data_IF_825157420255
#
_entry.id   IF_825157420255
#
_cell.length_a   1.000
_cell.length_b   1.000
_cell.length_c   1.000
_cell.angle_alpha   90.00
_cell.angle_beta   90.00
_cell.angle_gamma   90.00
#
_symmetry.space_group_name_H-M   'P 1'
#
loop_
_entity.id
_entity.type
_entity.pdbx_description
1 polymer ?
#
# COMPACT_ATOMS: atom_id res chain seq x y z
N UNK A 1 19.83 -42.14 -63.55
CA UNK A 1 19.07 -41.43 -61.89
C UNK A 1 20.15 -41.19 -61.22
N UNK A 2 20.13 -40.04 -60.74
CA UNK A 2 20.70 -39.11 -59.72
C UNK A 2 20.04 -37.98 -58.86
N UNK A 3 19.71 -38.98 -57.46
CA UNK A 3 19.39 -37.95 -56.45
C UNK A 3 19.79 -36.72 -55.89
N UNK A 4 18.43 -35.79 -56.28
CA UNK A 4 19.02 -34.35 -55.40
C UNK A 4 18.21 -34.36 -54.29
N UNK A 5 19.00 -34.53 -53.12
CA UNK A 5 18.58 -34.14 -51.76
C UNK A 5 18.26 -32.45 -51.34
N UNK A 6 17.51 -31.88 -50.96
CA UNK A 6 17.12 -30.85 -50.49
C UNK A 6 17.14 -30.86 -48.87
N UNK A 7 17.76 -29.67 -48.40
CA UNK A 7 17.71 -29.64 -47.21
C UNK A 7 16.68 -28.77 -46.56
N UNK A 8 15.48 -29.17 -46.12
CA UNK A 8 14.45 -28.69 -45.40
C UNK A 8 14.90 -27.21 -43.90
N UNK A 9 15.11 -26.51 -44.13
CA UNK A 9 15.34 -25.82 -43.13
C UNK A 9 13.98 -25.54 -42.56
N UNK A 10 14.12 -25.94 -41.06
CA UNK A 10 13.34 -25.71 -40.17
C UNK A 10 13.25 -24.47 -39.27
N UNK A 11 12.63 -23.61 -39.73
CA UNK A 11 12.78 -22.12 -38.69
C UNK A 11 12.17 -22.19 -37.32
N UNK A 12 12.61 -22.50 -36.08
CA UNK A 12 12.41 -22.24 -35.07
C UNK A 12 12.04 -20.63 -34.56
N UNK A 13 10.61 -20.23 -34.93
CA UNK A 13 9.95 -19.18 -34.66
C UNK A 13 9.70 -19.11 -32.87
N UNK A 14 10.94 -18.32 -31.99
CA UNK A 14 10.84 -18.23 -30.93
C UNK A 14 10.16 -17.35 -30.52
N UNK A 15 9.10 -17.48 -29.87
CA UNK A 15 7.69 -16.90 -29.20
C UNK A 15 8.12 -16.37 -28.15
N UNK A 16 8.65 -14.74 -28.16
CA UNK A 16 9.09 -14.00 -26.84
C UNK A 16 7.80 -14.14 -26.15
N UNK A 17 7.40 -14.98 -24.86
CA UNK A 17 7.00 -14.40 -23.49
C UNK A 17 7.03 -13.64 -23.35
N UNK A 18 6.46 -12.30 -23.56
CA UNK A 18 6.62 -10.77 -22.91
C UNK A 18 6.32 -11.28 -21.68
N UNK A 19 7.12 -11.58 -20.79
CA UNK A 19 6.32 -11.42 -19.03
C UNK A 19 6.04 -9.83 -18.95
N UNK A 20 5.03 -9.71 -19.00
CA UNK A 20 4.79 -8.45 -18.45
C UNK A 20 4.71 -8.31 -16.94
N UNK A 21 5.50 -7.91 -16.31
CA UNK A 21 5.89 -8.18 -14.77
C UNK A 21 4.72 -7.44 -14.49
N UNK A 22 3.95 -8.16 -13.56
CA UNK A 22 2.86 -7.21 -12.69
C UNK A 22 3.32 -6.48 -11.85
N UNK A 23 2.77 -5.12 -12.15
CA UNK A 23 3.31 -4.16 -11.24
C UNK A 23 3.40 -4.33 -9.62
N UNK A 24 2.27 -5.03 -9.09
CA UNK A 24 2.19 -5.56 -7.83
C UNK A 24 3.18 -6.72 -7.55
N UNK A 25 4.02 -7.96 -8.53
CA UNK A 25 5.08 -8.18 -8.16
C UNK A 25 6.47 -7.52 -7.74
N UNK A 26 6.23 -6.46 -9.34
CA UNK A 26 7.82 -5.86 -8.44
C UNK A 26 7.64 -4.86 -7.65
N UNK A 27 6.48 -4.53 -6.92
CA UNK A 27 6.46 -3.59 -5.50
C UNK A 27 7.05 -4.99 -4.68
N UNK A 28 6.39 -5.92 -4.65
CA UNK A 28 7.26 -6.87 -4.15
C UNK A 28 8.74 -7.32 -3.96
N UNK A 29 8.88 -8.02 -4.97
CA UNK A 29 10.07 -7.65 -5.03
C UNK A 29 11.25 -6.26 -4.87
N UNK A 30 10.68 -5.16 -4.99
CA UNK A 30 11.61 -3.73 -4.59
C UNK A 30 11.15 -3.95 -3.08
N UNK A 31 10.39 -4.28 -2.23
CA UNK A 31 9.84 -3.76 -0.92
C UNK A 31 10.56 -4.82 -0.22
N UNK A 32 11.28 -6.35 -0.79
CA UNK A 32 12.31 -7.44 -0.33
C UNK A 32 13.47 -6.66 -0.44
N UNK A 33 13.96 -5.98 -1.45
CA UNK A 33 15.14 -5.67 -1.64
C UNK A 33 15.27 -4.32 -0.54
N UNK A 34 14.04 -3.55 -0.33
CA UNK A 34 14.39 -2.12 0.94
C UNK A 34 14.45 -2.99 2.50
N UNK A 35 13.59 -4.13 2.32
CA UNK A 35 13.71 -4.31 3.76
C UNK A 35 15.03 -5.15 4.01
N UNK A 36 15.49 -6.30 2.96
CA UNK A 36 16.94 -6.41 3.19
C UNK A 36 18.70 -5.70 2.87
N UNK A 37 18.48 -4.58 2.80
CA UNK A 37 19.08 -3.50 2.92
C UNK A 37 19.74 -2.66 3.76
N UNK A 38 20.62 -3.71 4.47
CA UNK A 38 20.95 -3.25 6.14
C UNK A 38 21.77 -1.85 5.93
N UNK A 39 22.61 -1.38 5.21
CA UNK A 39 23.43 -0.59 4.71
C UNK A 39 23.49 0.50 5.82
N UNK A 40 24.15 0.93 5.87
CA UNK A 40 24.30 2.81 6.95
C UNK A 40 23.85 3.60 6.26
N UNK A 41 24.23 4.10 5.35
CA UNK A 41 23.32 5.20 4.29
C UNK A 41 23.65 4.89 3.11
N UNK A 42 23.10 5.68 2.77
CA UNK A 42 23.10 5.89 0.91
C UNK A 42 24.05 6.18 -0.09
N UNK A 43 25.67 6.17 0.34
CA UNK A 43 26.38 6.69 -0.34
C UNK A 43 27.12 8.16 0.20
N UNK A 44 27.05 8.08 1.52
CA UNK A 44 27.45 8.85 2.30
C UNK A 44 27.01 9.30 3.33
N UNK A 45 27.84 9.78 4.55
CA UNK A 45 27.42 10.10 6.16
C UNK A 45 26.34 11.89 5.76
N UNK A 46 26.58 12.01 5.15
CA UNK A 46 25.16 13.26 4.93
C UNK A 46 23.67 12.65 3.94
N UNK A 47 23.61 11.04 3.68
CA UNK A 47 22.84 10.46 2.73
C UNK A 47 21.80 9.79 4.27
N UNK A 48 21.26 9.86 5.54
CA UNK A 48 20.56 8.63 5.89
C UNK A 48 20.03 7.77 5.07
N UNK A 49 20.41 6.29 5.89
CA UNK A 49 20.00 5.07 5.07
C UNK A 49 18.58 5.33 4.52
N UNK A 50 17.27 5.89 5.33
CA UNK A 50 15.73 5.86 4.79
C UNK A 50 15.87 6.93 3.89
N UNK A 51 16.66 7.34 3.07
CA UNK A 51 16.82 7.42 1.64
C UNK A 51 16.76 7.02 0.74
N UNK A 52 16.83 5.49 0.66
CA UNK A 52 17.01 4.35 -0.45
C UNK A 52 17.12 3.12 0.09
N UNK A 53 17.26 2.76 1.40
CA UNK A 53 16.71 1.18 2.20
C UNK A 53 15.45 1.65 3.09
N UNK A 54 15.29 0.48 3.48
CA UNK A 54 14.02 -0.30 4.13
C UNK A 54 12.58 0.26 4.24
N UNK A 55 11.98 -0.23 4.66
CA UNK A 55 10.19 0.30 4.12
C UNK A 55 9.67 1.12 5.10
N UNK A 56 9.73 2.69 4.81
CA UNK A 56 9.08 3.36 5.73
C UNK A 56 7.84 3.52 5.10
N UNK A 57 6.72 3.58 6.16
CA UNK A 57 5.16 3.21 5.57
C UNK A 57 4.29 3.99 7.16
N UNK A 58 3.18 4.24 6.80
CA UNK A 58 2.55 4.66 8.09
C UNK A 58 0.79 3.67 8.22
N UNK A 59 0.43 3.37 9.50
CA UNK A 59 -0.34 2.57 9.70
C UNK A 59 -1.96 4.16 9.41
N UNK A 60 -3.04 3.47 9.22
CA UNK A 60 -4.09 4.49 9.76
C UNK A 60 -5.21 3.59 9.88
N UNK A 61 -6.30 4.29 10.48
CA UNK A 61 -7.58 4.07 10.89
C UNK A 61 -8.38 4.22 9.29
N UNK A 62 -8.72 3.07 8.58
CA UNK A 62 -9.52 3.08 7.88
C UNK A 62 -11.00 4.12 7.96
N UNK A 63 -11.44 5.41 6.88
CA UNK A 63 -12.45 6.08 7.10
C UNK A 63 -13.06 6.56 5.69
N UNK A 64 -13.99 6.71 5.93
CA UNK A 64 -14.74 6.83 4.65
C UNK A 64 -15.21 8.72 4.68
N UNK A 65 -14.78 9.31 5.95
CA UNK A 65 -14.87 10.41 6.07
C UNK A 65 -13.76 11.72 5.99
N UNK A 66 -12.31 11.07 6.08
CA UNK A 66 -11.16 11.76 5.36
C UNK A 66 -10.77 10.50 4.19
N UNK A 67 -9.66 11.07 3.95
CA UNK A 67 -8.68 10.56 2.66
C UNK A 67 -7.50 10.10 3.31
N UNK A 68 -7.01 8.22 3.36
CA UNK A 68 -6.21 8.01 3.88
C UNK A 68 -4.92 8.51 3.92
N UNK A 69 -4.58 10.06 3.08
CA UNK A 69 -3.57 10.70 2.82
C UNK A 69 -3.55 11.81 3.68
N UNK A 70 -4.99 12.13 4.35
CA UNK A 70 -4.82 13.36 4.58
C UNK A 70 -4.29 13.73 6.57
N UNK A 71 -3.47 14.48 6.64
CA UNK A 71 -2.72 15.18 7.71
C UNK A 71 -3.63 15.42 8.80
N UNK A 72 -4.02 14.42 10.12
CA UNK A 72 -4.74 14.63 10.78
C UNK A 72 -4.75 16.07 11.50
N UNK A 73 -5.61 16.85 12.39
CA UNK A 73 -5.83 18.14 13.03
C UNK A 73 -4.53 18.49 14.01
N UNK A 74 -4.45 17.47 14.55
CA UNK A 74 -3.10 17.69 15.56
C UNK A 74 -1.24 17.43 14.47
N UNK A 75 -1.46 16.58 13.69
CA UNK A 75 -0.28 16.91 12.56
C UNK A 75 -0.32 18.22 11.77
N UNK A 76 -1.08 18.65 11.38
CA UNK A 76 -1.50 19.99 11.08
C UNK A 76 -1.01 20.88 12.10
N UNK A 77 -1.36 20.94 13.13
CA UNK A 77 -1.02 21.58 14.58
C UNK A 77 0.43 21.33 14.91
N UNK A 78 1.06 20.29 14.68
CA UNK A 78 2.54 20.38 15.36
C UNK A 78 3.51 20.38 14.08
N UNK A 79 3.02 20.12 12.82
CA UNK A 79 3.91 20.58 11.94
C UNK A 79 4.29 18.97 11.39
N UNK A 80 4.28 18.00 12.26
CA UNK A 80 4.71 16.30 11.74
C UNK A 80 3.45 15.63 11.63
N UNK A 81 4.24 14.32 10.80
CA UNK A 81 3.15 12.85 10.73
C UNK A 81 3.91 11.99 10.79
N UNK A 82 3.70 10.96 12.31
CA UNK A 82 4.43 9.66 12.72
C UNK A 82 4.23 8.73 11.64
N UNK A 83 5.61 8.05 11.29
CA UNK A 83 6.09 7.03 10.09
C UNK A 83 6.89 5.73 11.14
N UNK A 84 6.35 4.74 10.80
CA UNK A 84 7.16 3.17 11.00
C UNK A 84 8.06 3.27 10.12
N UNK A 85 9.38 2.46 10.33
CA UNK A 85 10.31 2.35 9.47
C UNK A 85 10.78 0.69 9.99
N UNK A 86 10.64 0.36 8.94
CA UNK A 86 10.84 -1.55 8.55
C UNK A 86 11.85 -1.95 7.89
N UNK A 87 13.22 -2.61 8.69
CA UNK A 87 14.34 -3.07 7.69
C UNK A 87 14.62 -4.53 8.90
N UNK A 88 15.56 -5.50 7.83
CA UNK A 88 15.99 -6.69 9.23
C UNK A 88 16.09 -6.57 10.26
N UNK A 89 17.44 -5.40 10.11
CA UNK A 89 18.20 -5.03 11.88
C UNK A 89 17.26 -4.18 12.89
N UNK A 90 15.89 -3.86 12.05
CA UNK A 90 15.23 -3.12 13.05
C UNK A 90 13.29 -3.16 13.17
N UNK A 91 13.03 -4.58 13.03
CA UNK A 91 12.39 -5.07 13.14
C UNK A 91 10.94 -5.64 14.24
N UNK A 92 9.82 -5.20 14.05
CA UNK A 92 9.20 -5.20 15.10
C UNK A 92 7.73 -6.17 14.81
N UNK A 93 6.68 -7.10 15.85
CA UNK A 93 5.88 -7.78 15.71
C UNK A 93 4.49 -7.52 15.75
N UNK A 94 4.30 -5.78 15.76
CA UNK A 94 2.72 -5.11 15.57
C UNK A 94 3.18 -3.76 15.30
N UNK A 95 1.82 -3.05 14.95
CA UNK A 95 1.54 -1.55 14.38
C UNK A 95 1.31 -0.92 15.41
N UNK A 96 1.09 0.09 15.83
CA UNK A 96 0.84 1.32 16.36
C UNK A 96 -0.74 1.24 16.40
N UNK A 97 -1.50 0.75 17.90
CA UNK A 97 -2.77 1.05 18.21
C UNK A 97 -3.52 -0.31 17.95
N UNK A 98 -2.87 -1.13 17.06
CA UNK A 98 -3.75 -2.36 17.27
C UNK A 98 -4.24 -2.46 15.56
N UNK A 99 -3.98 -1.28 14.95
CA UNK A 99 -3.82 -1.27 13.63
C UNK A 99 -3.38 -2.22 12.57
N UNK A 100 -3.86 -2.40 11.31
CA UNK A 100 -3.81 -3.92 10.73
C UNK A 100 -3.52 -3.17 8.85
N UNK A 101 -3.54 -1.98 8.47
CA UNK A 101 -3.57 -1.64 7.40
C UNK A 101 -3.13 -0.22 7.32
N UNK A 102 -2.37 0.15 6.34
CA UNK A 102 -2.17 1.94 5.82
C UNK A 102 -1.28 1.89 4.42
N UNK A 103 -0.43 2.81 4.27
CA UNK A 103 0.22 2.79 2.93
C UNK A 103 1.73 3.06 3.27
N UNK A 104 2.18 2.55 2.27
CA UNK A 104 4.20 2.61 2.09
C UNK A 104 4.31 3.61 0.97
N UNK A 105 5.55 4.58 2.24
CA UNK A 105 5.91 5.63 1.18
C UNK A 105 6.89 4.93 -0.36
N UNK A 106 7.15 5.21 -1.23
CA UNK A 106 8.59 5.50 -1.98
C UNK A 106 9.44 6.04 -1.16
N UNK A 107 10.63 5.39 -1.30
CA UNK A 107 11.58 6.04 -0.60
C UNK A 107 12.40 7.06 -1.38
N UNK A 108 13.11 8.28 -0.64
CA UNK A 108 13.08 9.13 -1.70
C UNK A 108 14.34 8.94 -2.89
N UNK A 109 15.28 8.75 -2.72
CA UNK A 109 16.12 8.29 -4.27
C UNK A 109 15.41 7.36 -5.10
N UNK A 110 14.28 6.83 -4.18
CA UNK A 110 13.57 6.25 -5.22
C UNK A 110 12.14 6.43 -6.12
N UNK A 111 11.70 8.06 -5.20
CA UNK A 111 10.51 9.14 -6.05
C UNK A 111 10.39 9.52 -7.18
N UNK A 112 9.54 9.17 -7.74
CA UNK A 112 9.44 9.95 -9.27
C UNK A 112 10.09 11.37 -9.66
N UNK A 113 10.84 11.55 -10.51
CA UNK A 113 11.52 12.90 -10.47
C UNK A 113 10.42 14.06 -10.17
N UNK A 114 9.41 13.73 -10.76
CA UNK A 114 8.10 14.86 -11.01
C UNK A 114 7.10 15.29 -9.61
N UNK A 115 7.55 14.06 -8.08
CA UNK A 115 7.07 13.88 -7.52
C UNK A 115 7.96 14.83 -6.41
N UNK A 116 7.16 15.45 -5.19
CA UNK A 116 8.24 16.19 -3.91
C UNK A 116 8.87 15.18 -3.07
N UNK A 117 10.10 15.55 -2.55
CA UNK A 117 10.20 14.40 -1.63
C UNK A 117 9.68 14.80 0.18
N UNK A 118 9.43 13.93 0.72
CA UNK A 118 8.85 14.27 2.06
C UNK A 118 10.20 14.70 2.89
N UNK A 119 10.23 14.94 4.18
CA UNK A 119 11.63 15.73 5.25
C UNK A 119 11.47 14.63 6.41
N UNK A 120 11.83 13.93 6.38
CA UNK A 120 12.27 12.82 7.97
C UNK A 120 13.23 13.85 8.77
N UNK A 121 12.74 14.36 9.88
CA UNK A 121 12.83 15.09 11.18
C UNK A 121 13.59 14.64 12.63
N UNK A 122 13.37 13.61 12.92
CA UNK A 122 13.59 13.20 13.50
C UNK A 122 13.38 11.69 13.82
N UNK A 123 13.98 10.87 14.06
CA UNK A 123 14.06 8.67 14.45
C UNK A 123 14.23 9.05 16.24
N UNK A 124 13.25 7.76 16.46
CA UNK A 124 13.10 7.52 17.97
C UNK A 124 12.88 5.80 17.85
N UNK A 125 14.15 5.20 18.80
CA UNK A 125 14.35 3.98 18.45
C UNK A 125 12.81 2.84 18.68
N UNK A 126 12.11 3.27 19.82
CA UNK A 126 10.88 2.87 20.00
C UNK A 126 9.72 3.96 20.06
N UNK A 127 8.19 3.71 19.93
CA UNK A 127 7.28 4.74 20.32
C UNK A 127 7.88 5.71 21.00
N UNK A 128 7.25 6.78 20.70
CA UNK A 128 7.75 8.18 21.67
C UNK A 128 6.26 9.30 21.94
N UNK A 129 5.40 8.88 22.01
CA UNK A 129 4.06 9.47 21.72
C UNK A 129 4.08 11.07 20.90
N UNK A 130 5.07 10.89 19.84
CA UNK A 130 5.12 12.38 19.45
C UNK A 130 4.15 13.06 19.17
N UNK A 131 2.89 13.05 19.54
CA UNK A 131 1.73 14.07 19.24
C UNK A 131 2.06 14.61 20.42
N UNK A 132 2.53 14.26 21.53
CA UNK A 132 2.48 15.42 22.81
C UNK A 132 3.69 15.98 22.92
N UNK A 133 4.69 16.24 21.81
CA UNK A 133 6.04 16.91 21.94
C UNK A 133 5.84 17.85 20.78
N UNK A 134 7.38 19.05 21.27
CA UNK A 134 7.25 20.24 21.00
C UNK A 134 8.55 20.01 19.30
N UNK A 135 8.68 20.86 18.78
CA UNK A 135 9.16 21.01 17.66
C UNK A 135 9.00 19.72 16.17
N UNK A 136 7.60 20.13 15.79
CA UNK A 136 7.05 18.85 15.05
C UNK A 136 7.28 17.42 15.29
N UNK A 137 7.03 17.45 16.90
CA UNK A 137 7.15 15.92 17.80
C UNK A 137 8.73 15.74 17.91
N UNK A 138 9.69 16.17 17.96
CA UNK A 138 10.84 15.59 18.46
C UNK A 138 11.55 16.01 19.41
N UNK A 139 10.98 16.53 20.29
CA UNK A 139 11.72 17.28 21.26
C UNK A 139 11.00 16.90 22.76
N UNK A 140 10.83 17.74 23.33
CA UNK A 140 10.05 18.18 24.79
C UNK A 140 8.20 17.84 24.86
N UNK A 141 8.61 16.39 25.60
CA UNK A 141 7.45 15.66 25.80
C UNK A 141 6.34 16.32 26.90
N UNK A 142 4.66 16.84 26.52
CA UNK A 142 3.45 17.27 27.45
C UNK A 142 3.47 16.49 28.64
N UNK A 143 3.82 15.21 28.23
CA UNK A 143 3.93 13.78 29.53
C UNK A 143 4.64 13.69 30.04
N UNK A 144 5.90 14.50 30.61
CA UNK A 144 6.89 14.76 31.21
C UNK A 144 7.09 15.65 32.57
N UNK A 145 6.01 16.50 33.11
CA UNK A 145 6.20 17.83 33.49
C UNK A 145 7.24 17.79 34.34
N UNK A 146 8.33 18.98 34.00
CA UNK A 146 9.36 19.46 34.63
C UNK A 146 10.76 18.30 34.22
N UNK A 147 10.42 18.05 33.50
CA UNK A 147 11.76 17.53 32.19
C UNK A 147 11.62 18.74 30.90
N UNK A 148 12.89 18.17 30.09
CA UNK A 148 12.94 19.00 28.94
C UNK A 148 13.35 18.17 28.11
N UNK A 149 13.12 17.10 27.61
CA UNK A 149 13.66 16.63 26.26
C UNK A 149 13.66 17.32 25.24
N UNK A 150 15.37 16.89 24.37
CA UNK A 150 15.58 17.21 23.64
C UNK A 150 16.55 16.49 22.55
N UNK A 151 16.94 17.00 21.51
CA UNK A 151 18.00 15.84 20.64
C UNK A 151 18.88 15.21 21.21
N UNK A 152 19.62 14.21 20.50
CA UNK A 152 19.80 13.87 21.72
C UNK A 152 21.80 14.15 21.41
N UNK A 153 21.97 14.58 20.38
CA UNK A 153 23.33 15.74 20.39
C UNK A 153 23.34 16.52 21.04
N UNK A 154 22.74 17.07 21.33
CA UNK A 154 22.82 18.29 22.25
C UNK A 154 22.66 17.72 23.88
N UNK A 155 22.56 16.60 23.83
CA UNK A 155 22.84 15.99 25.33
C UNK A 155 24.46 15.77 25.12
N UNK A 156 24.74 15.23 24.43
CA UNK A 156 26.00 14.15 24.19
C UNK A 156 25.75 13.42 23.75
N UNK A 157 24.59 12.83 23.59
CA UNK A 157 24.48 11.20 23.29
C UNK A 157 24.42 11.01 21.92
N UNK A 158 25.76 10.43 21.54
CA UNK A 158 25.65 10.31 20.02
C UNK A 158 25.82 9.05 19.56
N UNK A 159 26.00 7.90 20.40
CA UNK A 159 25.60 6.27 20.02
C UNK A 159 24.43 5.62 20.70
N UNK A 160 24.03 4.36 20.27
CA UNK A 160 23.10 3.65 20.89
C UNK A 160 23.19 3.50 22.08
N UNK A 161 24.54 2.62 22.72
CA UNK A 161 24.97 2.26 23.66
C UNK A 161 24.46 4.13 24.88
N UNK A 162 24.69 4.98 24.86
CA UNK A 162 24.50 6.47 25.24
C UNK A 162 23.26 6.40 25.33
N UNK A 163 22.10 6.25 24.23
CA UNK A 163 20.85 6.74 24.43
C UNK A 163 20.01 5.19 25.11
N UNK A 164 20.43 4.20 25.03
CA UNK A 164 19.84 2.66 26.46
C UNK A 164 20.17 3.32 27.47
N UNK A 165 21.56 3.87 27.84
CA UNK A 165 22.29 4.00 29.61
C UNK A 165 20.95 5.75 29.65
N UNK A 166 21.07 6.26 28.74
CA UNK A 166 19.98 7.28 29.26
C UNK A 166 18.25 6.73 29.43
N UNK A 167 18.14 6.08 28.67
CA UNK A 167 16.66 5.42 28.21
C UNK A 167 16.41 4.51 29.81
N UNK A 168 17.38 4.01 30.12
CA UNK A 168 17.44 3.12 31.71
C UNK A 168 17.42 3.79 32.58
N UNK A 169 17.91 5.16 32.64
CA UNK A 169 18.09 5.79 33.97
C UNK A 169 16.57 6.79 33.56
N UNK A 170 15.91 7.04 32.71
CA UNK A 170 14.52 7.37 32.73
C UNK A 170 13.77 6.04 33.04
N UNK A 171 13.67 4.89 33.19
CA UNK A 171 13.29 4.06 33.37
C UNK A 171 12.45 3.34 32.33
N UNK A 172 13.31 3.28 30.86
CA UNK A 172 12.39 2.70 29.79
C UNK A 172 10.92 3.62 29.54
N UNK A 173 10.54 4.90 30.19
CA UNK A 173 10.02 6.08 30.03
C UNK A 173 9.80 6.10 28.29
N UNK A 174 8.50 5.61 27.46
CA UNK A 174 8.89 6.47 26.30
C UNK A 174 8.61 7.33 26.00
N UNK A 175 8.10 8.29 27.17
CA UNK A 175 8.17 9.99 26.93
C UNK A 175 9.56 10.94 27.38
N UNK A 176 10.20 9.86 27.99
CA UNK A 176 11.51 10.87 28.14
C UNK A 176 12.37 9.63 27.69
N UNK A 177 12.73 10.14 26.22
CA UNK A 177 13.92 9.93 25.64
C UNK A 177 14.60 10.80 24.82
N UNK A 178 15.65 11.17 24.38
CA UNK A 178 15.78 11.97 23.28
C UNK A 178 15.59 11.47 21.50
N UNK A 179 15.22 12.08 20.96
CA UNK A 179 15.38 11.80 19.41
C UNK A 179 16.81 12.16 18.97
N UNK A 180 16.93 10.97 17.57
CA UNK A 180 17.76 11.04 16.69
C UNK A 180 17.58 11.97 15.53
N UNK A 181 18.51 13.48 15.75
CA UNK A 181 17.58 14.57 14.61
C UNK A 181 18.60 14.66 13.51
N UNK A 182 17.51 14.14 12.18
CA UNK A 182 18.30 13.21 11.17
C UNK A 182 17.52 14.28 10.24
N UNK A 183 17.29 15.73 9.99
CA UNK A 183 16.83 16.96 9.34
C UNK A 183 18.50 17.25 8.10
N UNK A 184 17.93 17.71 7.03
CA UNK A 184 18.93 18.26 6.20
C UNK A 184 20.08 19.17 6.86
N UNK A 185 19.89 19.74 7.48
CA UNK A 185 20.61 20.94 8.12
C UNK A 185 21.56 20.35 9.09
N UNK A 186 21.74 18.70 9.17
CA UNK A 186 22.61 18.36 10.22
C UNK A 186 24.01 17.63 9.32
N UNK A 187 23.14 17.69 8.22
CA UNK A 187 24.44 17.11 7.05
C UNK A 187 25.14 15.91 7.18
N UNK A 188 26.44 15.96 7.30
CA UNK A 188 27.14 14.79 7.29
C UNK A 188 26.85 14.38 9.00
N UNK A 189 26.06 14.75 9.72
CA UNK A 189 25.71 14.29 11.50
C UNK A 189 24.48 13.68 11.29
N UNK A 190 23.66 13.69 10.05
CA UNK A 190 22.33 13.09 9.89
C UNK A 190 22.06 11.74 9.74
N UNK A 191 22.79 11.11 8.58
CA UNK A 191 23.40 9.71 8.15
C UNK A 191 23.56 8.60 9.49
N UNK A 192 25.03 9.35 10.11
CA UNK A 192 25.38 8.44 11.53
C UNK A 192 24.57 8.62 12.80
N UNK A 193 23.72 9.91 12.69
CA UNK A 193 22.63 10.01 13.76
C UNK A 193 21.56 9.00 13.39
N UNK A 194 20.98 8.55 12.37
CA UNK A 194 19.75 7.69 11.80
C UNK A 194 20.21 6.46 12.45
N UNK A 195 21.43 6.02 11.81
CA UNK A 195 22.28 4.66 12.40
C UNK A 195 22.25 4.15 13.37
N UNK A 196 22.74 5.26 14.35
CA UNK A 196 22.13 4.98 15.94
C UNK A 196 21.33 4.92 16.75
N UNK A 197 19.82 5.54 15.52
CA UNK A 197 18.80 5.22 15.87
C UNK A 197 18.29 3.73 15.98
N UNK A 198 18.92 3.18 14.57
CA UNK A 198 18.73 1.65 14.44
C UNK A 198 19.38 0.80 15.30
N UNK A 199 20.63 1.69 15.16
CA UNK A 199 21.59 0.58 16.84
C UNK A 199 20.71 0.56 18.28
N UNK A 200 20.31 1.30 18.08
CA UNK A 200 19.62 1.61 19.68
C UNK A 200 18.52 0.36 20.03
N UNK A 201 17.78 0.36 18.91
CA UNK A 201 16.66 -0.51 18.66
C UNK A 201 17.36 -1.70 18.98
N UNK A 202 18.52 -2.28 18.82
CA UNK A 202 18.77 -3.47 19.10
C UNK A 202 19.20 -3.80 20.83
N UNK A 203 19.62 -2.70 20.97
CA UNK A 203 20.04 -2.40 22.30
C UNK A 203 19.04 -2.42 23.44
N UNK A 204 17.80 -2.68 22.82
CA UNK A 204 16.35 -2.68 24.05
C UNK A 204 15.84 -4.14 23.00
N UNK A 205 16.57 -4.62 22.36
CA UNK A 205 15.54 -5.74 21.28
C UNK A 205 14.31 -6.65 21.98
N UNK A 206 14.17 -6.48 23.04
CA UNK A 206 13.29 -7.46 24.03
C UNK A 206 11.88 -6.45 23.81
N UNK A 207 11.81 -5.14 24.18
CA UNK A 207 11.10 -3.98 24.08
C UNK A 207 10.61 -3.76 22.88
N UNK A 208 11.94 -3.36 21.78
CA UNK A 208 11.81 -2.70 20.44
C UNK A 208 11.03 -4.15 19.47
N UNK A 209 10.82 -5.24 19.96
CA UNK A 209 10.42 -5.96 19.02
C UNK A 209 9.03 -5.84 19.48
N UNK A 210 8.71 -5.41 20.49
CA UNK A 210 6.66 -5.51 20.67
C UNK A 210 6.37 -3.82 20.37
N UNK A 211 7.10 -3.22 20.24
CA UNK A 211 6.94 -1.69 20.22
C UNK A 211 7.43 -1.44 18.78
N UNK A 212 6.63 -1.01 18.19
CA UNK A 212 6.82 -0.32 16.92
C UNK A 212 8.14 0.95 17.04
N UNK A 213 8.75 1.02 16.29
CA UNK A 213 9.24 2.11 16.62
C UNK A 213 9.07 3.67 15.67
N UNK A 214 9.46 4.93 15.69
CA UNK A 214 8.64 6.22 15.97
C UNK A 214 9.72 7.05 14.47
N UNK A 215 8.99 7.46 13.46
CA UNK A 215 9.90 8.82 12.92
C UNK A 215 8.63 9.79 12.91
N UNK A 216 9.09 10.94 13.06
CA UNK A 216 8.84 12.18 12.39
C UNK A 216 8.80 12.83 11.01
N UNK A 217 8.34 12.58 10.28
CA UNK A 217 8.09 13.14 8.65
C UNK A 217 7.66 14.84 8.90
N UNK A 218 7.75 15.56 8.52
CA UNK A 218 7.32 16.93 7.87
C UNK A 218 5.80 16.94 7.51
N UNK A 219 4.98 17.34 8.02
CA UNK A 219 3.96 17.38 7.37
C UNK A 219 3.65 17.89 5.69
N UNK A 220 2.43 17.54 4.76
CA UNK A 220 2.18 17.83 3.22
C UNK A 220 1.28 18.39 3.09
N UNK A 221 1.11 18.47 1.97
CA UNK A 221 -0.16 19.67 1.25
C UNK A 221 -0.67 18.38 0.54
N UNK A 222 -2.23 18.94 0.72
CA UNK A 222 -3.30 17.50 0.62
C UNK A 222 -3.72 17.67 -0.78
N UNK A 223 -2.87 17.96 -1.96
CA UNK A 223 -3.24 18.12 -3.57
C UNK A 223 -2.70 17.32 -4.21
N UNK A 224 -3.36 16.38 -5.11
CA UNK A 224 -3.59 15.00 -4.67
C UNK A 224 -1.91 14.21 -4.11
N UNK A 225 -1.79 13.14 -3.43
CA UNK A 225 -0.41 12.58 -2.76
C UNK A 225 0.03 12.41 -4.24
N UNK A 226 0.67 13.23 -4.26
CA UNK A 226 2.31 13.58 -5.09
C UNK A 226 3.07 14.08 -4.30
N UNK A 227 3.31 14.05 -2.93
CA UNK A 227 3.70 14.37 -2.13
C UNK A 227 3.54 13.96 -0.75
N UNK A 228 4.09 12.97 0.20
CA UNK A 228 4.92 12.31 -0.59
C UNK A 228 4.21 10.88 -1.61
N UNK A 229 4.97 10.57 -2.86
CA UNK A 229 4.88 9.28 -3.41
C UNK A 229 4.55 7.94 -2.71
N UNK A 230 3.30 7.29 -3.22
CA UNK A 230 3.12 6.03 -2.35
C UNK A 230 3.56 5.03 -3.17
N UNK A 231 4.08 4.20 -2.33
CA UNK A 231 4.69 2.76 -3.11
C UNK A 231 3.67 1.51 -3.28
N UNK A 232 2.57 1.42 -2.11
CA UNK A 232 1.99 0.67 -2.28
C UNK A 232 0.47 1.09 -1.22
N UNK A 233 -0.26 0.42 -1.37
CA UNK A 233 -1.17 0.22 0.23
C UNK A 233 -0.74 -1.43 1.20
N UNK A 234 -0.93 -1.36 2.40
CA UNK A 234 -0.57 -2.62 3.16
C UNK A 234 -1.72 -2.94 4.03
N UNK A 235 -1.98 -4.00 4.28
CA UNK A 235 -2.25 -4.65 5.33
C UNK A 235 -1.14 -5.88 5.83
N UNK A 236 -1.57 -6.00 7.12
CA UNK A 236 -0.36 -6.96 7.81
C UNK A 236 -1.22 -8.62 8.34
N UNK A 237 -2.69 -8.96 8.17
CA UNK A 237 -3.44 -10.01 8.29
C UNK A 237 -4.83 -9.15 7.63
N UNK A 238 -5.61 -10.38 7.15
CA UNK A 238 -7.49 -10.58 6.90
C UNK A 238 -7.84 -9.37 7.32
N UNK A 239 -8.11 -8.86 8.61
CA UNK A 239 -8.89 -7.96 9.65
C UNK A 239 -8.33 -6.45 8.96
N UNK A 240 -7.36 -6.75 8.36
CA UNK A 240 -6.89 -5.08 7.84
C UNK A 240 -6.87 -5.32 5.95
N UNK A 241 -7.59 -6.37 5.23
CA UNK A 241 -7.60 -6.59 4.24
C UNK A 241 -8.44 -5.32 3.92
N UNK A 242 -9.79 -4.84 4.30
CA UNK A 242 -10.78 -3.98 3.75
C UNK A 242 -10.52 -2.39 3.73
N UNK A 243 -9.20 -2.04 5.23
CA UNK A 243 -8.81 -0.62 5.33
C UNK A 243 -7.85 -0.75 4.02
N UNK A 244 -7.07 -1.54 3.54
CA UNK A 244 -6.54 -1.66 2.48
C UNK A 244 -7.23 -0.95 0.79
N UNK A 245 -8.11 -1.82 0.92
CA UNK A 245 -8.80 -1.87 -0.46
C UNK A 245 -9.62 -0.79 -0.21
N UNK A 246 -10.05 -0.09 0.81
CA UNK A 246 -10.48 1.33 0.74
C UNK A 246 -9.62 2.42 0.40
N UNK A 247 -8.11 2.37 0.99
CA UNK A 247 -7.21 3.32 0.62
C UNK A 247 -7.02 3.36 -0.78
N UNK A 248 -6.80 2.22 -1.34
CA UNK A 248 -6.90 1.96 -2.91
C UNK A 248 -7.97 2.30 -3.72
N UNK A 249 -8.88 2.33 -3.25
CA UNK A 249 -10.18 3.06 -4.08
C UNK A 249 -9.73 5.07 -4.02
N UNK A 250 -10.06 4.87 -2.73
CA UNK A 250 -9.48 6.81 -1.85
C UNK A 250 -8.36 7.12 -3.19
N UNK A 251 -7.15 6.52 -3.69
CA UNK A 251 -6.12 6.64 -4.40
C UNK A 251 -6.57 6.78 -5.97
N UNK A 252 -6.94 5.45 -6.30
CA UNK A 252 -7.60 5.45 -7.82
C UNK A 252 -8.50 6.97 -7.92
N UNK A 253 -9.30 6.63 -7.29
CA UNK A 253 -10.42 8.34 -7.69
C UNK A 253 -9.90 9.27 -7.70
N UNK A 254 -8.59 9.95 -6.60
CA UNK A 254 -7.91 10.96 -6.75
C UNK A 254 -6.88 10.92 -7.48
N UNK A 255 -6.38 10.26 -7.93
CA UNK A 255 -4.94 10.00 -8.65
C UNK A 255 -5.36 9.37 -9.87
N UNK A 256 -6.03 8.25 -10.51
CA UNK A 256 -6.60 7.79 -11.45
C UNK A 256 -5.62 6.97 -12.19
N UNK A 257 -4.91 6.47 -11.34
CA UNK A 257 -3.81 5.54 -11.29
C UNK A 257 -4.00 4.26 -10.33
N UNK A 258 -3.50 2.80 -10.85
CA UNK A 258 -3.21 1.82 -9.82
C UNK A 258 -2.26 1.52 -9.01
N UNK A 259 -2.49 1.28 -7.68
CA UNK A 259 -1.38 1.29 -6.69
C UNK A 259 -1.98 -0.16 -6.23
N UNK A 260 -1.18 -1.39 -5.81
CA UNK A 260 -1.28 -2.27 -5.49
C UNK A 260 -1.38 -2.55 -3.81
N UNK A 261 -2.32 -3.39 -3.25
CA UNK A 261 -2.12 -3.88 -2.27
C UNK A 261 -1.37 -4.98 -2.12
N UNK A 262 -0.53 -4.64 -0.69
CA UNK A 262 0.41 -5.38 -0.34
C UNK A 262 0.06 -6.40 0.88
N UNK A 263 0.49 -7.61 1.56
CA UNK A 263 0.46 -8.22 2.45
C UNK A 263 1.92 -8.28 2.73
N UNK A 264 1.92 -7.26 3.88
CA UNK A 264 2.92 -7.41 4.84
C UNK A 264 3.09 -7.57 5.77
N UNK A 265 3.18 -8.70 5.89
CA UNK A 265 3.37 -9.62 7.58
C UNK A 265 4.31 -9.40 8.01
N UNK A 266 4.07 -8.95 9.88
CA UNK A 266 5.49 -8.59 10.61
C UNK A 266 5.78 -9.80 10.82
N UNK A 267 6.95 -9.71 11.82
CA UNK A 267 7.63 -11.36 12.08
C UNK A 267 7.28 -12.08 13.34
N UNK A 268 6.34 -12.78 13.75
CA UNK A 268 6.04 -13.11 14.97
C UNK A 268 6.91 -13.64 15.79
N UNK A 269 8.55 -13.85 15.63
CA UNK A 269 9.41 -13.78 16.85
C UNK A 269 10.41 -13.22 15.85
N UNK A 270 11.70 -12.79 16.90
CA UNK A 270 12.79 -12.39 16.42
C UNK A 270 13.54 -12.85 15.60
N UNK A 271 13.76 -14.16 15.06
CA UNK A 271 14.51 -15.08 14.00
C UNK A 271 13.68 -15.04 12.74
N UNK A 272 12.24 -14.66 12.84
CA UNK A 272 11.38 -14.08 11.81
C UNK A 272 11.89 -13.16 11.00
N UNK A 273 11.89 -12.48 9.72
CA UNK A 273 11.73 -12.08 9.45
C UNK A 273 10.09 -10.99 8.59
N UNK A 274 10.18 -10.12 8.02
CA UNK A 274 8.66 -9.35 7.77
C UNK A 274 8.80 -10.14 5.99
N UNK A 275 7.69 -10.18 5.86
CA UNK A 275 7.26 -11.19 4.40
C UNK A 275 6.79 -9.74 3.28
N UNK A 276 6.55 -10.02 2.50
CA UNK A 276 5.67 -8.87 1.72
C UNK A 276 5.20 -10.02 0.33
N UNK A 277 3.85 -9.97 0.65
CA UNK A 277 3.21 -10.67 -1.11
C UNK A 277 2.24 -10.02 -1.69
N UNK A 278 1.88 -10.14 -2.80
CA UNK A 278 0.33 -9.60 -3.52
C UNK A 278 -0.39 -10.92 -4.24
N UNK A 279 -1.27 -10.59 -4.19
CA UNK A 279 -2.13 -11.10 -4.20
C UNK A 279 -3.59 -10.83 -5.22
N UNK A 280 -3.63 -10.63 -6.65
CA UNK A 280 -4.06 -10.13 -7.44
C UNK A 280 -5.97 -10.13 -7.19
N UNK A 281 -6.07 -11.45 -6.03
CA UNK A 281 -7.61 -11.47 -5.81
C UNK A 281 -8.03 -10.61 -4.79
N UNK A 282 -6.85 -10.05 -4.49
CA UNK A 282 -7.15 -9.08 -2.63
C UNK A 282 -6.65 -7.76 -3.16
N UNK A 283 -6.98 -7.11 -4.75
CA UNK A 283 -7.15 -5.90 -5.33
C UNK A 283 -8.54 -5.81 -5.66
N UNK A 284 -8.91 -4.25 -5.57
CA UNK A 284 -10.38 -4.37 -5.80
C UNK A 284 -10.21 -3.62 -7.25
N UNK A 285 -9.57 -2.55 -7.64
CA UNK A 285 -8.59 -1.86 -9.04
C UNK A 285 -8.07 -2.83 -9.13
N UNK A 286 -7.93 -2.61 -10.23
CA UNK A 286 -7.27 -3.51 -11.80
C UNK A 286 -6.13 -2.48 -12.58
N UNK A 287 -4.64 -3.49 -12.55
CA UNK A 287 -4.09 -2.88 -13.73
C UNK A 287 -4.35 -2.86 -14.90
N UNK A 288 -4.43 -1.34 -15.66
CA UNK A 288 -4.46 -0.92 -16.78
C UNK A 288 -3.64 -1.47 -18.12
N UNK A 289 -3.58 -1.99 -19.18
CA UNK A 289 -3.22 -2.33 -20.23
C UNK A 289 -2.95 -1.18 -20.92
N UNK A 290 -4.05 -0.55 -21.24
CA UNK A 290 -3.99 0.78 -22.29
C UNK A 290 -4.72 1.86 -21.48
N UNK A 291 -4.66 2.75 -21.64
CA UNK A 291 -4.98 4.42 -21.04
C UNK A 291 -6.67 4.36 -21.43
N UNK A 292 -6.83 5.33 -20.59
CA UNK A 292 -8.42 5.67 -20.88
C UNK A 292 -8.66 5.88 -22.54
N UNK A 293 -9.63 5.30 -22.86
CA UNK A 293 -10.27 5.61 -24.20
C UNK A 293 -11.55 6.26 -24.33
N UNK A 294 -12.45 6.37 -23.10
CA UNK A 294 -13.45 7.08 -22.89
C UNK A 294 -13.89 7.87 -22.07
N UNK A 295 -14.46 9.14 -22.37
CA UNK A 295 -14.57 9.81 -21.15
C UNK A 295 -15.18 9.43 -19.73
N UNK A 296 -16.72 8.62 -19.88
CA UNK A 296 -17.18 7.39 -19.21
C UNK A 296 -17.33 6.20 -20.01
N UNK A 297 -17.23 5.23 -19.40
CA UNK A 297 -17.77 4.22 -19.75
C UNK A 297 -18.84 3.37 -19.33
N UNK A 298 -19.58 4.16 -18.15
CA UNK A 298 -20.91 3.19 -17.44
C UNK A 298 -21.79 4.30 -17.63
N UNK A 299 -23.05 4.34 -18.39
CA UNK A 299 -23.86 5.79 -18.36
C UNK A 299 -24.52 5.91 -16.90
N UNK A 300 -25.30 4.54 -16.53
CA UNK A 300 -25.40 4.33 -15.00
C UNK A 300 -25.36 2.98 -14.58
N UNK A 301 -25.47 3.09 -13.41
CA UNK A 301 -25.39 1.46 -12.40
C UNK A 301 -26.47 1.48 -11.50
N UNK A 302 -26.98 0.61 -11.27
CA UNK A 302 -28.35 0.12 -10.16
C UNK A 302 -28.35 -1.12 -9.48
N UNK A 303 -28.18 -1.14 -7.87
CA UNK A 303 -28.54 -2.25 -7.45
C UNK A 303 -30.04 -2.31 -7.47
N UNK A 304 -30.26 -3.73 -7.88
CA UNK A 304 -31.76 -4.02 -7.91
C UNK A 304 -31.87 -5.53 -7.61
N UNK A 305 -32.84 -5.95 -7.25
CA UNK A 305 -32.89 -7.52 -6.47
C UNK A 305 -34.12 -8.16 -7.85
N UNK A 306 -33.21 -9.06 -8.12
CA UNK A 306 -33.98 -9.86 -9.32
C UNK A 306 -34.07 -11.60 -8.87
N UNK A 307 -34.96 -12.10 -9.48
CA UNK A 307 -35.29 -13.49 -9.57
C UNK A 307 -34.20 -14.25 -10.51
N UNK A 308 -33.02 -15.03 -9.95
CA UNK A 308 -32.14 -15.64 -10.32
C UNK A 308 -32.16 -17.25 -10.56
N UNK A 309 -32.65 -17.66 -12.12
CA UNK A 309 -32.84 -18.83 -12.45
C UNK A 309 -31.75 -19.99 -11.63
N UNK A 310 -30.60 -19.18 -11.83
CA UNK A 310 -29.57 -20.31 -11.54
C UNK A 310 -29.45 -20.34 -10.16
N UNK A 311 -29.79 -19.53 -9.26
CA UNK A 311 -29.75 -19.73 -7.53
C UNK A 311 -31.32 -19.82 -7.09
N UNK A 312 -32.40 -19.89 -8.11
CA UNK A 312 -33.36 -20.40 -7.46
C UNK A 312 -34.18 -19.99 -6.69
N UNK A 313 -33.73 -17.86 -6.35
CA UNK A 313 -34.27 -17.14 -5.37
C UNK A 313 -34.01 -15.69 -5.87
N UNK A 314 -34.05 -14.55 -5.65
CA UNK A 314 -33.89 -13.23 -5.62
C UNK A 314 -32.17 -13.41 -5.27
N UNK A 315 -31.76 -12.84 -6.03
CA UNK A 315 -30.30 -12.03 -5.59
C UNK A 315 -29.96 -10.64 -6.24
N UNK A 316 -29.22 -9.70 -5.47
CA UNK A 316 -28.50 -8.53 -5.77
C UNK A 316 -27.83 -8.33 -6.94
N UNK A 317 -28.11 -7.56 -7.89
CA UNK A 317 -27.58 -7.40 -8.88
C UNK A 317 -26.90 -5.92 -9.51
N UNK A 318 -25.92 -5.74 -9.66
CA UNK A 318 -26.10 -4.32 -10.31
C UNK A 318 -26.03 -4.21 -11.59
N UNK A 319 -27.23 -3.77 -12.03
CA UNK A 319 -27.50 -3.56 -13.33
C UNK A 319 -27.26 -2.15 -13.84
N UNK A 320 -26.00 -2.60 -15.23
CA UNK A 320 -25.15 -1.66 -15.77
C UNK A 320 -25.75 -1.20 -17.55
N UNK A 321 -25.67 -0.11 -17.60
CA UNK A 321 -26.13 0.59 -18.49
C UNK A 321 -24.85 1.17 -18.62
N UNK A 322 -24.02 0.89 -20.04
CA UNK A 322 -22.37 1.22 -20.73
C UNK A 322 -23.37 2.62 -21.39
N UNK A 323 -22.02 2.93 -21.42
CA UNK A 323 -22.49 4.33 -22.78
C UNK A 323 -21.69 3.97 -23.61
N UNK A 324 -22.43 4.79 -25.01
CA UNK A 324 -22.05 3.96 -26.29
C UNK A 324 -20.30 3.77 -26.45
N UNK A 325 -19.16 4.71 -26.18
CA UNK A 325 -17.88 4.55 -26.09
C UNK A 325 -18.12 3.04 -25.33
N UNK A 326 -18.17 2.95 -24.26
CA UNK A 326 -18.04 2.01 -22.87
C UNK A 326 -18.65 0.51 -23.49
N UNK A 327 -19.00 0.46 -24.42
CA UNK A 327 -20.29 -0.66 -25.17
C UNK A 327 -18.96 -1.19 -26.49
N UNK A 328 -18.32 -0.34 -26.46
CA UNK A 328 -17.27 -0.73 -28.20
C UNK A 328 -16.16 -1.21 -27.15
N UNK A 329 -15.71 -0.76 -26.07
CA UNK A 329 -14.18 -1.18 -25.55
C UNK A 329 -13.30 -2.43 -26.24
N UNK A 330 -12.50 -2.65 -26.41
CA UNK A 330 -11.49 -3.61 -26.56
C UNK A 330 -11.21 -4.47 -25.28
N UNK A 331 -10.44 -5.84 -25.32
CA UNK A 331 -9.81 -6.43 -24.06
C UNK A 331 -8.78 -5.72 -23.48
N UNK A 332 -8.07 -4.96 -23.62
CA UNK A 332 -7.15 -4.31 -23.56
C UNK A 332 -7.63 -2.74 -22.57
N UNK A 333 -8.89 -2.10 -22.87
CA UNK A 333 -9.73 -1.60 -21.79
C UNK A 333 -10.77 -1.94 -21.33
N UNK A 334 -10.61 -3.61 -20.76
CA UNK A 334 -11.93 -4.25 -20.05
C UNK A 334 -11.60 -3.44 -18.09
N UNK A 335 -10.17 -3.67 -18.34
CA UNK A 335 -10.01 -3.36 -16.67
C UNK A 335 -10.33 -1.37 -16.65
N UNK A 336 -10.51 -0.93 -17.38
CA UNK A 336 -10.74 0.88 -17.44
C UNK A 336 -12.31 0.86 -16.82
N UNK A 337 -12.69 0.19 -17.63
CA UNK A 337 -14.32 -0.03 -17.13
C UNK A 337 -14.77 -0.69 -15.93
N UNK A 338 -14.10 -1.96 -15.58
CA UNK A 338 -14.43 -2.34 -14.53
C UNK A 338 -14.01 -1.65 -13.32
N UNK A 339 -12.19 -0.80 -13.52
CA UNK A 339 -12.38 0.17 -12.41
C UNK A 339 -13.42 1.28 -11.99
N UNK A 340 -13.82 2.06 -13.19
CA UNK A 340 -15.00 2.70 -13.00
C UNK A 340 -16.32 2.84 -12.30
N UNK A 341 -16.55 1.24 -12.61
CA UNK A 341 -17.54 0.35 -11.41
C UNK A 341 -17.03 0.15 -10.36
N UNK A 342 -15.90 -0.45 -10.12
CA UNK A 342 -15.72 -1.09 -8.92
C UNK A 342 -15.16 0.61 -7.92
N UNK A 343 -14.71 1.49 -8.00
CA UNK A 343 -14.70 3.18 -7.14
C UNK A 343 -15.73 3.17 -7.01
N UNK A 344 -16.86 3.13 -8.07
CA UNK A 344 -18.19 3.77 -7.63
C UNK A 344 -19.22 3.14 -6.69
N UNK A 345 -18.95 1.57 -7.04
CA UNK A 345 -20.04 0.67 -6.52
C UNK A 345 -19.44 -0.59 -5.37
N UNK A 346 -17.78 -0.20 -5.28
CA UNK A 346 -17.79 -1.52 -4.62
C UNK A 346 -18.21 -1.15 -3.17
N UNK A 347 -17.85 -0.50 -2.52
CA UNK A 347 -18.39 0.08 -1.31
C UNK A 347 -19.89 -0.08 -1.04
N UNK A 348 -20.90 -0.10 -1.70
CA UNK A 348 -22.42 -0.88 -1.67
C UNK A 348 -22.12 -2.16 -1.38
N UNK A 349 -23.20 -2.27 -0.09
CA UNK A 349 -23.40 -3.41 0.87
C UNK A 349 -23.74 -4.56 -0.08
N UNK A 350 -24.41 -3.81 -1.42
CA UNK A 350 -24.50 -5.36 -2.53
C UNK A 350 -23.31 -6.10 -2.99
N UNK A 351 -22.22 -5.40 -3.14
CA UNK A 351 -21.16 -5.88 -3.63
C UNK A 351 -20.19 -6.28 -2.41
N UNK A 352 -19.86 -5.29 -1.09
CA UNK A 352 -18.47 -5.51 -0.25
C UNK A 352 -19.17 -6.44 0.65
N UNK A 353 -20.47 -6.17 0.94
CA UNK A 353 -20.82 -6.90 2.05
C UNK A 353 -21.86 -8.51 1.87
N UNK A 354 -21.57 -9.42 0.19
CA UNK A 354 -22.40 -10.10 -0.59
C UNK A 354 -22.08 -11.25 0.36
N UNK A 355 -23.39 -11.74 1.08
CA UNK A 355 -22.77 -13.08 1.46
C UNK A 355 -22.94 -14.31 0.86
N UNK A 356 -23.40 -14.08 -0.55
CA UNK A 356 -22.74 -15.83 -1.16
C UNK A 356 -21.53 -16.11 -1.94
N UNK A 357 -20.87 -14.55 -1.84
CA UNK A 357 -19.17 -14.77 -2.28
C UNK A 357 -18.42 -13.95 -2.24
N UNK A 358 -17.98 -14.02 -0.61
CA UNK A 358 -17.53 -12.82 0.14
C UNK A 358 -15.50 -12.98 -0.24
N UNK A 359 -14.62 -14.09 -0.84
CA UNK A 359 -13.90 -14.16 -0.79
C UNK A 359 -13.21 -13.83 -2.51
N UNK A 360 -14.46 -13.70 -3.23
CA UNK A 360 -13.79 -13.23 -5.09
C UNK A 360 -15.17 -13.18 -5.39
N UNK A 361 -15.94 -12.35 -4.75
CA UNK A 361 -16.86 -10.95 -5.21
C UNK A 361 -16.21 -10.13 -6.28
N UNK A 362 -15.13 -9.14 -5.92
CA UNK A 362 -14.43 -8.33 -6.89
C UNK A 362 -13.82 -9.61 -8.34
N UNK A 363 -13.55 -10.52 -8.66
CA UNK A 363 -12.95 -11.35 -9.34
C UNK A 363 -14.33 -12.12 -10.27
N UNK A 364 -15.52 -12.12 -9.32
CA UNK A 364 -16.80 -12.34 -9.58
C UNK A 364 -17.61 -11.24 -11.02
N UNK A 365 -17.76 -10.04 -10.17
CA UNK A 365 -18.13 -8.92 -11.29
C UNK A 365 -17.21 -8.19 -12.16
N UNK A 366 -15.86 -8.71 -12.38
CA UNK A 366 -14.57 -8.54 -13.34
C UNK A 366 -14.87 -9.78 -14.31
N UNK A 367 -15.50 -10.71 -14.01
CA UNK A 367 -15.55 -11.76 -14.87
C UNK A 367 -17.22 -11.99 -15.33
N UNK A 368 -17.68 -11.08 -14.95
CA UNK A 368 -19.09 -11.17 -15.54
C UNK A 368 -19.32 -9.76 -16.49
N UNK A 369 -18.89 -8.53 -16.39
CA UNK A 369 -18.41 -7.82 -17.12
C UNK A 369 -17.97 -8.24 -18.54
N UNK A 370 -16.33 -8.96 -18.08
CA UNK A 370 -15.87 -9.37 -19.27
C UNK A 370 -17.04 -10.77 -19.96
N UNK A 371 -17.51 -11.73 -19.40
CA UNK A 371 -18.50 -12.34 -20.61
C UNK A 371 -19.66 -11.31 -20.89
N UNK A 372 -20.61 -10.31 -20.76
CA UNK A 372 -21.31 -9.44 -21.13
C UNK A 372 -20.64 -8.70 -22.66
N UNK A 373 -18.78 -8.27 -22.14
CA UNK A 373 -18.79 -7.89 -23.39
C UNK A 373 -18.60 -8.73 -24.40
N UNK A 374 -18.96 -10.22 -24.39
CA UNK A 374 -18.53 -11.06 -25.31
C UNK A 374 -19.93 -11.86 -25.74
N UNK A 375 -20.61 -11.77 -25.42
CA UNK A 375 -22.28 -12.32 -25.45
C UNK A 375 -23.62 -11.85 -25.45
N UNK A 376 -23.30 -10.44 -24.61
CA UNK A 376 -24.41 -9.80 -24.61
C UNK A 376 -24.09 -8.16 -24.58
N UNK A 377 -23.18 -8.07 -25.63
CA UNK A 377 -22.63 -6.11 -25.83
C UNK A 377 -23.57 -5.36 -26.72
N UNK A 378 -24.47 -6.01 -26.79
CA UNK A 378 -25.36 -5.13 -27.65
C UNK A 378 -26.92 -5.08 -26.69
N UNK A 379 -26.96 -5.40 -25.38
CA UNK A 379 -28.38 -5.67 -24.75
C UNK A 379 -28.03 -4.26 -23.93
N UNK A 380 -29.69 -3.63 -23.94
CA UNK A 380 -29.29 -2.18 -23.13
C UNK A 380 -29.06 -2.29 -21.87
N UNK A 381 -29.02 -3.07 -20.86
CA UNK A 381 -28.51 -3.41 -19.75
C UNK A 381 -27.78 -4.63 -19.13
N UNK A 382 -26.38 -4.63 -18.35
CA UNK A 382 -26.28 -5.64 -17.84
C UNK A 382 -26.06 -6.17 -16.31
N UNK A 383 -26.43 -6.93 -16.52
CA UNK A 383 -26.68 -7.52 -14.73
C UNK A 383 -25.33 -8.44 -14.36
N UNK A 384 -24.78 -7.70 -13.86
CA UNK A 384 -23.25 -8.05 -13.10
C UNK A 384 -23.92 -8.49 -11.73
N UNK A 385 -23.08 -9.65 -11.15
CA UNK A 385 -23.92 -10.69 -9.98
C UNK A 385 -22.82 -10.69 -9.56
N UNK A 386 -22.14 -9.99 -7.76
CA UNK A 386 -21.13 -10.68 -7.30
C UNK A 386 -21.53 -11.84 -6.67
N UNK A 387 -22.06 -12.52 -6.65
CA UNK A 387 -22.80 -14.01 -6.13
C UNK A 387 -22.49 -14.58 -6.61
N UNK A 388 -22.78 -14.80 -8.08
CA UNK A 388 -21.69 -15.68 -8.90
C UNK A 388 -20.34 -16.25 -8.64
N UNK A 389 -19.90 -17.68 -8.63
CA UNK A 389 -18.61 -18.08 -8.19
C UNK A 389 -17.93 -17.79 -9.32
N UNK A 390 -16.60 -17.12 -9.05
CA UNK A 390 -15.53 -17.36 -10.01
C UNK A 390 -15.27 -18.36 -10.84
N UNK A 391 -15.00 -17.97 -12.27
CA UNK A 391 -14.76 -19.04 -13.11
C UNK A 391 -13.55 -18.50 -14.79
N UNK A 392 -13.25 -19.59 -15.42
CA UNK A 392 -12.86 -18.61 -16.37
C UNK A 392 -13.74 -18.25 -17.06
N UNK A 393 -13.13 -17.43 -18.47
CA UNK A 393 -13.79 -16.78 -19.52
C UNK A 393 -14.73 -17.76 -20.29
N UNK A 394 -14.70 -18.81 -20.76
CA UNK A 394 -14.99 -19.69 -21.58
C UNK A 394 -15.98 -20.76 -21.02
N UNK A 395 -15.47 -20.87 -19.60
CA UNK A 395 -16.78 -21.61 -18.46
C UNK A 395 -18.14 -20.48 -18.51
N UNK A 396 -17.67 -19.12 -18.15
CA UNK A 396 -18.98 -18.23 -17.71
C UNK A 396 -19.29 -17.86 -19.24
N UNK A 397 -18.97 -17.77 -20.82
CA UNK A 397 -19.57 -18.18 -21.98
C UNK A 397 -20.44 -19.09 -21.77
N UNK A 398 -19.77 -19.79 -21.80
CA UNK A 398 -20.64 -21.12 -21.83
C UNK A 398 -21.89 -21.65 -21.31
N UNK A 399 -21.59 -21.00 -20.10
CA UNK A 399 -22.99 -20.65 -19.33
C UNK A 399 -23.88 -19.93 -19.55
N UNK A 400 -23.54 -18.94 -20.42
CA UNK A 400 -24.66 -17.58 -20.73
C UNK A 400 -24.44 -16.25 -20.11
N UNK A 401 -22.81 -16.46 -19.18
CA UNK A 401 -22.66 -15.60 -17.85
C UNK A 401 -23.79 -15.63 -16.75
N UNK A 402 -24.00 -17.46 -16.96
CA UNK A 402 -25.04 -17.47 -15.58
C UNK A 402 -24.20 -18.97 -14.75
N UNK A 403 -22.97 -18.45 -14.12
CA UNK A 403 -22.38 -19.60 -13.63
C UNK A 403 -22.98 -19.91 -12.07
N UNK A 404 -23.17 -20.72 -11.68
CA UNK A 404 -23.63 -21.29 -10.59
C UNK A 404 -22.83 -22.09 -9.80
#
# INVERSE_FOLDING_TARGET
MKGSRTPLAIALVALALTAHADQGTDTVTRLNQLYNDTRQDCGGPSKPAFLCSGVLFRATWPSTDYQFYSVSPKSQASGGVSASYLRKDSKYRKLAYGLKSGFIFDTIFGNPKDHQDYAVLCSFPIDAATDDRNQQGCTDSRRTPGVVEKYCHEQGITTAEQWNANYKQNRGDHSRQCSFDVRDERNTAAGPAFYQSIRAMATIADESFTTQNELRLAKWEENPPKSPSILAMFYTEDGGLEGARLNQLQWYKSVGQYLPVINMQLPQSRQQDATFAYDSKKQVIQPISEKNSCERYVQSATWVERDDPGFGRKIMTLEVTPTDCGRQVKDGQTNNFFNELASDHYLDAGWKDNPDNRDSSVGSMRRQLVCHFNIARNKPEWNLEPSRPYTSNEDSIAKGCNNT
#
